data_IF_405753463342
#
_entry.id   IF_405753463342
#
_cell.length_a   1.000
_cell.length_b   1.000
_cell.length_c   1.000
_cell.angle_alpha   90.00
_cell.angle_beta   90.00
_cell.angle_gamma   90.00
#
_symmetry.space_group_name_H-M   'P 1'
#
loop_
_entity.id
_entity.type
_entity.pdbx_description
1 polymer ?
#
# COMPACT_ATOMS: atom_id res chain seq x y z
N UNK A 1 44.91 -20.26 25.13
CA UNK A 1 42.95 -20.18 25.68
C UNK A 1 42.37 -19.30 24.26
N UNK A 2 41.83 -19.93 23.45
CA UNK A 2 41.23 -19.07 22.19
C UNK A 2 40.14 -18.53 22.89
N UNK A 3 40.32 -17.62 22.62
CA UNK A 3 38.45 -16.46 22.82
C UNK A 3 37.78 -16.51 21.46
N UNK A 4 36.80 -17.63 22.30
CA UNK A 4 35.84 -17.57 20.95
C UNK A 4 34.63 -16.95 21.70
N UNK A 5 34.21 -15.99 21.18
CA UNK A 5 32.71 -15.02 21.38
C UNK A 5 31.87 -15.54 19.97
N UNK A 6 31.18 -16.56 19.90
CA UNK A 6 30.03 -16.24 18.94
C UNK A 6 28.59 -15.94 19.78
N UNK A 7 27.52 -15.13 18.90
CA UNK A 7 26.01 -15.00 19.23
C UNK A 7 25.70 -13.66 19.72
N UNK A 8 25.57 -12.62 18.76
CA UNK A 8 24.85 -11.27 18.84
C UNK A 8 23.91 -10.71 17.63
N UNK A 9 24.19 -11.41 15.99
CA UNK A 9 23.47 -11.34 15.17
C UNK A 9 22.10 -11.92 15.10
N UNK A 10 21.68 -13.31 15.79
CA UNK A 10 20.64 -13.95 15.81
C UNK A 10 19.18 -12.72 15.75
N UNK A 11 19.28 -12.38 17.21
CA UNK A 11 17.86 -11.74 17.48
C UNK A 11 17.60 -11.13 16.60
N UNK A 12 18.22 -9.88 16.21
CA UNK A 12 17.87 -8.80 15.52
C UNK A 12 16.83 -9.35 14.01
N UNK A 13 17.56 -10.60 13.39
CA UNK A 13 17.37 -11.00 12.09
C UNK A 13 15.56 -11.74 12.61
N UNK A 14 15.61 -12.55 13.37
CA UNK A 14 14.37 -12.96 13.83
C UNK A 14 13.29 -12.05 14.28
N UNK A 15 13.53 -10.66 15.10
CA UNK A 15 13.03 -9.69 15.10
C UNK A 15 12.30 -9.00 14.18
N UNK A 16 13.20 -8.98 13.30
CA UNK A 16 12.89 -8.15 11.76
C UNK A 16 11.75 -8.73 11.25
N UNK A 17 11.92 -10.51 10.96
CA UNK A 17 11.10 -11.50 10.29
C UNK A 17 10.08 -11.53 10.82
N UNK A 18 9.66 -11.40 12.26
CA UNK A 18 8.67 -11.44 12.97
C UNK A 18 7.68 -9.72 13.11
N UNK A 19 8.41 -9.08 12.95
CA UNK A 19 7.65 -7.86 12.31
C UNK A 19 7.30 -7.69 10.75
N UNK A 20 8.40 -7.97 9.97
CA UNK A 20 7.25 -8.44 8.65
C UNK A 20 6.02 -9.17 8.31
N UNK A 21 6.42 -10.52 9.02
CA UNK A 21 5.16 -11.33 9.12
C UNK A 21 3.79 -10.71 9.86
N UNK A 22 3.72 -9.79 10.52
CA UNK A 22 3.10 -9.04 11.33
C UNK A 22 2.57 -8.38 10.26
N UNK A 23 3.40 -7.44 9.88
CA UNK A 23 2.71 -6.23 8.90
C UNK A 23 2.14 -6.75 7.65
N UNK A 24 2.48 -7.98 6.96
CA UNK A 24 1.97 -8.78 5.66
C UNK A 24 0.43 -9.36 6.70
N UNK A 25 0.36 -10.06 7.57
CA UNK A 25 -1.11 -10.40 8.06
C UNK A 25 -1.99 -9.27 8.63
N UNK A 26 -1.15 -7.86 8.70
CA UNK A 26 -2.25 -6.91 9.30
C UNK A 26 -3.25 -6.30 7.49
N UNK A 27 -1.73 -6.33 6.75
CA UNK A 27 -2.25 -6.05 5.56
C UNK A 27 -3.12 -6.74 4.72
N UNK A 28 -2.83 -8.11 5.18
CA UNK A 28 -3.87 -9.14 4.53
C UNK A 28 -5.60 -8.78 5.06
N UNK A 29 -5.16 -8.49 6.26
CA UNK A 29 -6.65 -8.40 6.88
C UNK A 29 -7.23 -7.24 6.02
N UNK A 30 -6.79 -6.12 6.30
CA UNK A 30 -7.49 -4.68 5.88
C UNK A 30 -7.82 -5.26 4.25
N UNK A 31 -7.00 -5.56 3.47
CA UNK A 31 -7.17 -5.99 2.03
C UNK A 31 -8.57 -6.91 1.97
N UNK A 32 -8.99 -7.86 3.28
CA UNK A 32 -10.07 -8.75 3.00
C UNK A 32 -11.18 -7.68 3.58
N UNK A 33 -10.94 -6.56 4.54
CA UNK A 33 -11.95 -5.75 5.04
C UNK A 33 -12.22 -4.67 3.78
N UNK A 34 -11.40 -4.49 3.17
CA UNK A 34 -11.51 -3.55 1.74
C UNK A 34 -12.43 -3.88 0.56
N UNK A 35 -11.82 -5.65 0.51
CA UNK A 35 -12.87 -6.12 -0.33
C UNK A 35 -14.19 -6.89 -0.49
N UNK A 36 -14.59 -6.47 1.25
CA UNK A 36 -16.21 -7.25 1.78
C UNK A 36 -17.33 -6.55 1.25
N UNK A 37 -17.16 -5.59 0.19
CA UNK A 37 -18.41 -4.55 -0.22
C UNK A 37 -19.39 -4.04 0.69
N UNK A 38 -18.92 -3.67 2.25
CA UNK A 38 -19.65 -2.93 2.82
C UNK A 38 -18.95 -1.72 2.47
N UNK A 39 -20.27 -0.61 1.80
CA UNK A 39 -19.57 0.67 1.65
C UNK A 39 -19.80 1.48 2.88
N UNK A 40 -20.14 1.03 3.69
CA UNK A 40 -19.90 2.08 5.55
C UNK A 40 -18.43 2.09 6.27
N UNK A 41 -17.70 0.79 5.40
CA UNK A 41 -16.25 0.41 6.28
C UNK A 41 -15.22 1.02 5.10
N UNK A 42 -15.86 0.86 3.61
CA UNK A 42 -15.15 1.39 2.91
C UNK A 42 -14.77 3.11 2.51
N UNK A 43 -16.13 3.75 3.05
CA UNK A 43 -16.12 4.90 3.65
C UNK A 43 -15.85 5.47 4.45
N UNK A 44 -15.53 4.94 5.69
CA UNK A 44 -14.52 5.08 6.74
C UNK A 44 -13.30 5.06 6.33
N UNK A 45 -12.79 3.58 5.67
CA UNK A 45 -10.91 3.88 5.72
C UNK A 45 -10.88 5.45 4.56
N UNK A 46 -11.90 5.87 3.38
CA UNK A 46 -11.51 6.71 2.87
C UNK A 46 -11.38 7.71 3.45
N UNK A 47 -11.84 8.46 4.56
CA UNK A 47 -11.72 9.30 5.61
C UNK A 47 -10.86 9.05 6.59
N UNK A 48 -9.97 7.51 6.65
CA UNK A 48 -8.60 7.91 7.74
C UNK A 48 -7.50 8.42 6.87
N UNK A 49 -7.54 9.81 7.44
CA UNK A 49 -6.13 9.92 7.41
C UNK A 49 -4.68 9.34 7.31
N UNK A 50 -4.73 8.63 8.14
CA UNK A 50 -3.45 7.71 8.86
C UNK A 50 -3.53 6.41 8.04
N UNK A 51 -4.41 6.10 7.11
CA UNK A 51 -4.56 5.09 6.38
C UNK A 51 -3.23 5.52 5.24
N UNK A 52 -3.22 6.48 4.31
CA UNK A 52 -2.43 7.03 3.16
C UNK A 52 -1.16 6.75 4.08
N UNK A 53 -0.78 7.40 5.01
CA UNK A 53 0.43 7.86 5.62
C UNK A 53 1.05 6.01 6.09
N UNK A 54 0.57 5.36 6.67
CA UNK A 54 0.58 3.89 6.69
C UNK A 54 0.92 3.10 5.59
N UNK A 55 0.33 3.16 4.54
CA UNK A 55 0.19 2.45 3.09
C UNK A 55 1.69 2.75 2.69
N UNK A 56 1.42 4.32 2.41
CA UNK A 56 2.76 4.68 2.11
C UNK A 56 3.63 4.73 2.80
N UNK A 57 4.18 4.18 4.09
CA UNK A 57 5.17 3.44 4.84
C UNK A 57 5.29 2.14 4.33
N UNK A 58 4.62 1.41 4.29
CA UNK A 58 4.75 -0.04 3.95
C UNK A 58 4.88 -0.09 2.42
N UNK A 59 4.65 0.31 1.53
CA UNK A 59 4.61 0.29 0.33
C UNK A 59 6.27 0.51 -0.27
N UNK A 60 6.79 -0.52 -0.99
CA UNK A 60 8.10 -1.01 -1.10
C UNK A 60 9.09 -1.39 0.27
N UNK A 61 8.55 -1.60 1.44
CA UNK A 61 9.79 -1.51 2.30
C UNK A 61 9.68 -2.94 3.41
N UNK A 62 8.11 -3.44 3.15
CA UNK A 62 8.62 -5.04 4.02
C UNK A 62 8.32 -5.65 3.20
N UNK A 63 7.56 -6.46 1.91
CA UNK A 63 7.53 -8.04 1.11
C UNK A 63 7.14 -7.33 -0.29
N UNK A 64 7.31 -8.17 -1.17
CA UNK A 64 6.74 -8.09 -2.61
C UNK A 64 4.82 -8.03 -2.33
N UNK A 65 4.76 -9.35 -1.37
CA UNK A 65 3.17 -9.70 -1.13
C UNK A 65 2.85 -8.06 -0.39
N UNK A 66 3.13 -7.86 0.50
CA UNK A 66 2.61 -5.99 1.21
C UNK A 66 2.39 -5.56 0.01
N UNK A 67 3.70 -5.44 -1.29
CA UNK A 67 3.63 -4.05 -2.23
C UNK A 67 1.96 -4.42 -3.05
N UNK A 68 1.99 -5.54 -3.29
CA UNK A 68 0.95 -6.20 -3.98
C UNK A 68 -0.41 -5.99 -3.56
N UNK A 69 -0.27 -5.85 -2.16
CA UNK A 69 -1.47 -6.00 -1.29
C UNK A 69 -2.22 -4.35 -1.31
N UNK A 70 -0.95 -3.35 -0.64
CA UNK A 70 -1.39 -2.01 -0.93
C UNK A 70 -1.58 -2.06 -1.88
N UNK A 71 -1.31 -1.81 -3.24
CA UNK A 71 -1.79 -1.34 -4.38
C UNK A 71 -2.73 -1.95 -4.91
N UNK A 72 -3.24 -3.07 -4.35
CA UNK A 72 -5.03 -3.35 -4.41
C UNK A 72 -5.46 -2.83 -3.63
N UNK A 73 -5.41 -2.68 -2.05
CA UNK A 73 -6.24 -1.47 -1.00
C UNK A 73 -6.67 -0.26 -1.91
N UNK A 74 -5.30 0.50 -2.30
CA UNK A 74 -5.52 1.67 -2.70
C UNK A 74 -6.31 2.31 -4.04
N UNK A 75 -6.12 1.25 -5.21
CA UNK A 75 -6.97 0.52 -6.22
C UNK A 75 -8.69 0.43 -5.48
N UNK A 76 -8.54 -0.47 -4.84
CA UNK A 76 -10.03 -0.48 -4.49
C UNK A 76 -11.03 0.74 -3.41
N UNK A 77 -9.88 1.17 -3.13
CA UNK A 77 -10.26 2.82 -2.32
C UNK A 77 -10.48 3.93 -3.17
N UNK A 78 -9.23 4.00 -3.88
CA UNK A 78 -9.64 4.84 -5.12
C UNK A 78 -10.65 4.94 -6.17
N UNK A 79 -11.29 3.52 -6.46
CA UNK A 79 -12.39 3.26 -7.57
C UNK A 79 -13.86 3.15 -6.77
N UNK A 80 -14.06 3.09 -5.92
CA UNK A 80 -15.34 3.55 -4.93
C UNK A 80 -15.99 4.60 -5.09
N UNK A 81 -17.20 4.33 -5.52
CA UNK A 81 -18.24 5.63 -6.20
C UNK A 81 -18.94 6.62 -5.83
N UNK A 82 -17.70 6.89 -4.23
CA UNK A 82 -18.17 8.28 -3.46
C UNK A 82 -17.55 9.27 -3.21
N UNK A 83 -18.12 10.24 -2.35
CA UNK A 83 -17.30 11.81 -2.79
C UNK A 83 -15.65 11.67 -1.60
N UNK A 84 -16.48 10.88 -0.78
CA UNK A 84 -15.02 10.73 0.11
C UNK A 84 -13.90 9.27 -0.52
N UNK A 85 -14.53 8.47 -1.64
CA UNK A 85 -12.95 8.02 -2.14
C UNK A 85 -12.48 8.93 -3.41
N UNK A 86 -13.09 9.80 -4.23
CA UNK A 86 -12.62 11.28 -4.90
C UNK A 86 -11.33 11.83 -3.55
N UNK A 87 -11.61 12.43 -2.46
CA UNK A 87 -10.96 13.18 -1.56
C UNK A 87 -9.68 11.79 -1.40
N UNK A 88 -10.39 10.68 -0.86
CA UNK A 88 -8.91 10.39 -0.67
C UNK A 88 -7.77 9.57 -2.17
N UNK A 89 -8.65 9.72 -3.14
CA UNK A 89 -7.74 9.38 -4.27
C UNK A 89 -6.92 10.81 -4.85
N UNK A 90 -7.49 11.65 -4.20
CA UNK A 90 -6.87 13.35 -4.35
C UNK A 90 -5.53 13.18 -3.40
N UNK A 91 -5.89 13.03 -2.27
CA UNK A 91 -4.81 12.65 -0.99
C UNK A 91 -3.87 11.94 -1.41
N UNK A 92 -3.99 10.61 -2.21
CA UNK A 92 -3.34 9.77 -2.74
C UNK A 92 -2.19 10.35 -3.70
N UNK A 93 -2.89 10.89 -4.50
CA UNK A 93 -1.81 11.98 -5.56
C UNK A 93 -0.95 12.72 -5.02
N UNK A 94 -1.33 13.43 -4.13
CA UNK A 94 -0.55 15.04 -3.09
C UNK A 94 0.64 14.09 -2.71
N UNK A 95 0.92 12.55 -2.61
CA UNK A 95 1.99 12.02 -1.60
C UNK A 95 3.16 11.63 -2.72
N UNK A 96 3.79 11.06 -1.89
CA UNK A 96 4.95 10.36 -2.37
C UNK A 96 4.63 8.94 -3.22
N UNK A 97 3.67 8.27 -2.88
CA UNK A 97 2.95 6.98 -3.41
C UNK A 97 2.61 6.82 -4.89
N UNK A 98 2.44 7.79 -5.57
CA UNK A 98 2.62 7.92 -7.57
C UNK A 98 3.70 7.75 -7.65
N UNK A 99 4.97 8.25 -7.30
CA UNK A 99 6.75 8.35 -7.51
C UNK A 99 6.86 6.64 -7.07
N UNK A 100 6.74 6.39 -5.56
CA UNK A 100 6.90 4.52 -5.58
C UNK A 100 5.85 3.76 -6.47
N UNK A 101 4.94 3.74 -7.13
CA UNK A 101 4.53 3.54 -7.94
C UNK A 101 5.44 2.66 -9.25
N UNK A 102 5.55 4.25 -9.36
CA UNK A 102 6.70 4.06 -11.08
C UNK A 102 8.14 3.60 -10.70
N UNK A 103 8.35 3.56 -9.55
CA UNK A 103 9.28 2.58 -8.96
C UNK A 103 9.36 0.80 -9.36
N UNK A 104 8.00 0.39 -8.83
CA UNK A 104 7.44 -0.65 -8.89
C UNK A 104 7.55 -1.26 -10.30
N UNK A 105 7.05 -0.01 -11.31
CA UNK A 105 6.94 -0.14 -12.90
C UNK A 105 8.71 -0.33 -13.11
N UNK A 106 9.30 0.29 -12.69
CA UNK A 106 10.88 0.11 -13.08
C UNK A 106 11.65 -0.86 -12.05
N UNK A 107 11.56 -1.66 -11.54
CA UNK A 107 11.94 -2.68 -11.05
C UNK A 107 11.74 -3.88 -11.45
N UNK A 108 12.72 -5.00 -10.87
CA UNK A 108 12.08 -6.65 -11.32
C UNK A 108 10.95 -7.03 -10.64
N UNK A 109 10.08 -6.33 -10.26
CA UNK A 109 8.95 -6.64 -9.61
C UNK A 109 8.19 -7.79 -10.80
N UNK A 110 7.30 -8.97 -10.44
CA UNK A 110 6.58 -9.47 -11.01
C UNK A 110 5.22 -8.49 -11.62
N UNK A 111 4.88 -9.08 -13.39
CA UNK A 111 4.11 -8.38 -14.00
C UNK A 111 2.67 -8.21 -13.88
N UNK A 112 2.07 -9.15 -12.53
CA UNK A 112 0.99 -8.69 -12.24
C UNK A 112 0.40 -7.60 -11.30
N UNK A 113 2.17 -7.24 -10.42
CA UNK A 113 2.30 -6.52 -9.26
C UNK A 113 2.12 -4.64 -10.34
N UNK A 114 3.23 -4.94 -11.50
CA UNK A 114 3.73 -3.75 -12.27
C UNK A 114 2.64 -3.42 -13.47
N UNK A 115 1.44 -4.45 -13.25
CA UNK A 115 0.31 -4.27 -14.08
C UNK A 115 -0.93 -3.58 -13.44
N UNK A 116 -1.02 -3.77 -11.94
CA UNK A 116 -1.72 -3.61 -10.82
C UNK A 116 -1.04 -1.56 -10.62
N UNK A 117 0.23 -1.88 -10.39
CA UNK A 117 0.67 -0.35 -10.50
C UNK A 117 -0.06 0.66 -11.29
N UNK A 118 0.42 0.48 -12.01
CA UNK A 118 0.13 0.87 -13.67
C UNK A 118 -1.57 0.77 -13.90
N UNK A 119 -2.24 0.50 -13.14
CA UNK A 119 -3.40 0.47 -13.19
C UNK A 119 -3.92 1.38 -12.11
N UNK A 120 -3.46 1.19 -10.78
CA UNK A 120 -3.76 2.98 -9.87
C UNK A 120 -3.18 3.89 -10.42
N UNK A 121 -2.54 4.23 -11.02
CA UNK A 121 -1.40 5.30 -11.55
C UNK A 121 -2.43 5.78 -12.75
N UNK A 122 -3.39 5.47 -14.01
CA UNK A 122 -4.31 5.46 -14.88
C UNK A 122 -5.63 5.60 -13.59
N UNK A 123 -6.10 5.19 -12.61
CA UNK A 123 -7.40 5.71 -11.61
C UNK A 123 -7.09 7.46 -11.18
N UNK A 124 -5.33 7.28 -10.56
CA UNK A 124 -4.78 8.88 -9.87
C UNK A 124 -5.39 9.86 -10.84
N UNK A 125 -4.58 9.38 -12.13
CA UNK A 125 -4.43 10.64 -13.11
C UNK A 125 -5.83 11.17 -13.59
N UNK A 126 -6.83 10.00 -13.55
CA UNK A 126 -8.41 10.09 -14.36
C UNK A 126 -9.18 10.51 -13.05
N UNK A 127 -8.93 10.83 -11.80
CA UNK A 127 -9.87 11.46 -10.84
C UNK A 127 -9.34 12.77 -10.88
N UNK A 128 -7.96 12.93 -10.60
CA UNK A 128 -7.78 14.30 -11.08
C UNK A 128 -8.28 15.30 -12.39
N UNK A 129 -8.61 14.36 -13.06
CA UNK A 129 -8.69 15.50 -14.37
C UNK A 129 -10.36 15.32 -14.20
N UNK A 130 -10.88 14.84 -13.49
CA UNK A 130 -12.28 14.77 -13.31
C UNK A 130 -12.80 16.27 -12.41
N UNK A 131 -11.91 17.23 -11.93
CA UNK A 131 -12.08 17.83 -10.95
C UNK A 131 -11.36 19.60 -11.83
N UNK A 132 -10.47 18.94 -13.05
CA UNK A 132 -10.12 20.36 -13.25
C UNK A 132 -11.22 20.60 -14.88
N UNK A 133 -12.00 19.83 -14.73
CA UNK A 133 -13.28 20.40 -15.90
C UNK A 133 -14.77 21.07 -14.31
N UNK A 134 -14.89 22.20 -15.37
CA UNK A 134 -15.82 23.52 -14.25
C UNK A 134 -17.31 22.64 -13.88
#
# INVERSE_FOLDING_TARGET
>A
MLNSHPHSQSSASDDMATWMMENEKAIALLQVLTSSSRDSLTATLNQSSLLITTLGKILLRVSETCTDLVITILTMLCRHPSAAALAFCQAVSGTAIPSKLVIVLQVSSNDTTKQKAGTLLRVLGQRNKKLEQP
#
